data_IF_530916391982
#
_entry.id   IF_530916391982
#
_cell.length_a   1.000
_cell.length_b   1.000
_cell.length_c   1.000
_cell.angle_alpha   90.00
_cell.angle_beta   90.00
_cell.angle_gamma   90.00
#
_symmetry.space_group_name_H-M   'P 1'
#
loop_
_entity.id
_entity.type
_entity.pdbx_description
1 polymer ?
#
# COMPACT_ATOMS: atom_id res chain seq x y z
N UNK A 1 -12.85 -36.20 -20.92
CA UNK A 1 -13.76 -34.88 -21.14
C UNK A 1 -13.60 -33.76 -20.42
N UNK A 2 -14.50 -34.04 -19.21
CA UNK A 2 -14.66 -33.05 -18.03
C UNK A 2 -14.08 -32.58 -17.49
N UNK A 3 -12.74 -33.00 -17.15
CA UNK A 3 -11.26 -31.91 -16.67
C UNK A 3 -10.32 -31.18 -18.23
N UNK A 4 -10.71 -31.45 -19.32
CA UNK A 4 -10.05 -30.64 -20.27
C UNK A 4 -11.10 -29.39 -20.27
N UNK A 5 -12.41 -29.80 -20.13
CA UNK A 5 -13.76 -28.55 -20.28
C UNK A 5 -13.14 -27.17 -19.22
N UNK A 6 -13.17 -28.06 -18.18
CA UNK A 6 -12.66 -27.13 -16.73
C UNK A 6 -11.67 -26.66 -16.90
N UNK A 7 -10.46 -27.10 -17.33
CA UNK A 7 -9.63 -26.73 -17.53
C UNK A 7 -9.29 -24.95 -18.30
N UNK A 8 -9.68 -25.61 -19.65
CA UNK A 8 -10.27 -24.30 -20.29
C UNK A 8 -10.66 -23.59 -20.01
N UNK A 9 -12.03 -23.61 -19.31
CA UNK A 9 -12.70 -22.17 -18.87
C UNK A 9 -12.23 -21.78 -17.63
N UNK A 10 -11.39 -22.19 -17.00
CA UNK A 10 -10.41 -22.00 -15.81
C UNK A 10 -8.84 -21.06 -16.96
N UNK A 11 -8.56 -21.23 -17.26
CA UNK A 11 -7.88 -20.65 -18.33
C UNK A 11 -8.47 -19.61 -19.07
N UNK A 12 -9.52 -19.35 -19.50
CA UNK A 12 -10.54 -18.18 -20.23
C UNK A 12 -10.76 -16.93 -19.03
N UNK A 13 -10.74 -17.65 -17.51
CA UNK A 13 -11.44 -16.98 -16.44
C UNK A 13 -10.12 -16.08 -16.40
N UNK A 14 -9.22 -16.83 -16.61
CA UNK A 14 -7.53 -16.09 -15.86
C UNK A 14 -7.45 -15.00 -17.06
N UNK A 15 -7.41 -15.56 -18.08
CA UNK A 15 -7.21 -14.51 -19.08
C UNK A 15 -7.87 -13.38 -19.08
N UNK A 16 -9.54 -12.81 -19.09
CA UNK A 16 -10.17 -12.34 -18.82
C UNK A 16 -10.01 -11.60 -17.43
N UNK A 17 -9.68 -12.36 -16.14
CA UNK A 17 -9.10 -11.49 -15.10
C UNK A 17 -7.61 -10.49 -15.40
N UNK A 18 -6.84 -11.37 -15.79
CA UNK A 18 -5.90 -10.31 -16.20
C UNK A 18 -6.14 -9.04 -17.34
N UNK A 19 -6.88 -9.30 -18.39
CA UNK A 19 -6.99 -8.56 -19.65
C UNK A 19 -7.89 -7.65 -18.79
N UNK A 20 -8.97 -7.52 -17.72
CA UNK A 20 -9.55 -6.08 -16.59
C UNK A 20 -8.27 -5.88 -15.77
N UNK A 21 -7.17 -6.45 -15.56
CA UNK A 21 -6.28 -5.54 -14.69
C UNK A 21 -4.94 -4.60 -15.58
N UNK A 22 -4.97 -4.95 -16.56
CA UNK A 22 -4.38 -4.35 -17.75
C UNK A 22 -4.69 -3.22 -17.97
N UNK A 23 -6.54 -3.57 -18.52
CA UNK A 23 -7.54 -2.38 -18.39
C UNK A 23 -7.26 -1.08 -17.28
N UNK A 24 -7.51 -1.43 -15.80
CA UNK A 24 -7.41 -0.59 -14.98
C UNK A 24 -6.11 0.39 -14.83
N UNK A 25 -4.64 -0.51 -15.41
CA UNK A 25 -3.49 0.42 -15.45
C UNK A 25 -3.53 0.94 -16.64
N UNK A 26 -3.54 0.59 -17.52
CA UNK A 26 -3.87 1.63 -18.40
C UNK A 26 -4.85 2.54 -19.01
N UNK A 27 -6.22 2.63 -18.11
CA UNK A 27 -7.11 3.87 -17.26
C UNK A 27 -6.51 4.68 -16.47
N UNK A 28 -5.57 4.02 -15.75
CA UNK A 28 -4.65 5.07 -14.60
C UNK A 28 -3.30 5.71 -15.28
N UNK A 29 -2.63 5.28 -16.71
CA UNK A 29 -1.77 5.62 -17.10
C UNK A 29 -2.51 6.85 -18.20
N UNK A 30 -4.19 6.72 -18.67
CA UNK A 30 -4.76 7.44 -19.43
C UNK A 30 -5.60 8.67 -18.69
N UNK A 31 -4.82 8.80 -17.13
CA UNK A 31 -5.55 10.07 -16.30
C UNK A 31 -6.91 9.77 -16.14
N UNK A 32 -7.97 8.45 -16.39
CA UNK A 32 -8.87 8.31 -15.79
C UNK A 32 -8.75 8.34 -14.55
N UNK A 33 -9.69 9.07 -13.67
CA UNK A 33 -10.33 9.72 -12.42
C UNK A 33 -10.87 7.94 -11.36
N UNK A 34 -10.21 7.86 -10.62
CA UNK A 34 -10.00 6.77 -9.47
C UNK A 34 -11.79 6.43 -9.85
N UNK A 35 -12.37 7.49 -9.12
CA UNK A 35 -14.07 6.74 -9.01
C UNK A 35 -14.69 6.72 -10.31
N UNK A 36 -14.19 6.93 -11.82
CA UNK A 36 -15.04 6.03 -12.65
C UNK A 36 -14.44 4.70 -12.94
N UNK A 37 -13.03 4.23 -12.83
CA UNK A 37 -12.42 3.18 -12.84
C UNK A 37 -13.33 2.49 -11.55
N UNK A 38 -13.58 2.67 -10.72
CA UNK A 38 -14.50 1.97 -9.43
C UNK A 38 -15.76 1.71 -9.58
N UNK A 39 -16.53 2.60 -10.72
CA UNK A 39 -17.72 2.29 -11.07
C UNK A 39 -17.85 1.15 -12.15
N UNK A 40 -16.42 0.35 -12.56
CA UNK A 40 -16.68 -0.81 -13.69
C UNK A 40 -16.23 -1.22 -13.09
N UNK A 41 -15.07 -1.53 -12.45
CA UNK A 41 -14.17 -2.70 -11.90
C UNK A 41 -14.52 -3.04 -10.20
N UNK A 42 -14.62 -4.34 -9.84
CA UNK A 42 -14.60 -4.95 -8.56
C UNK A 42 -13.47 -4.36 -7.73
N UNK A 43 -13.59 -4.96 -6.30
CA UNK A 43 -12.25 -4.48 -5.74
C UNK A 43 -11.79 -5.13 -5.93
N UNK A 44 -11.87 -6.56 -5.89
CA UNK A 44 -10.90 -7.91 -5.74
C UNK A 44 -9.90 -7.50 -6.94
N UNK A 45 -10.51 -6.72 -8.60
CA UNK A 45 -9.53 -6.46 -9.65
C UNK A 45 -8.70 -5.20 -9.64
N UNK A 46 -9.28 -4.41 -8.81
CA UNK A 46 -8.61 -3.14 -8.28
C UNK A 46 -7.42 -3.08 -7.53
N UNK A 47 -7.79 -4.24 -6.63
CA UNK A 47 -6.37 -4.83 -5.74
C UNK A 47 -5.30 -5.33 -6.23
N UNK A 48 -5.67 -6.46 -7.27
CA UNK A 48 -5.15 -6.78 -8.09
C UNK A 48 -3.83 -6.32 -9.00
N UNK A 49 -4.85 -5.07 -10.09
CA UNK A 49 -4.20 -4.25 -10.74
C UNK A 49 -3.22 -3.05 -10.09
N UNK A 50 -3.78 -2.82 -8.58
CA UNK A 50 -2.62 -2.01 -7.92
C UNK A 50 -1.42 -2.74 -7.29
N UNK A 51 -1.37 -3.93 -7.37
CA UNK A 51 -0.44 -4.82 -6.60
C UNK A 51 0.53 -4.98 -7.83
N UNK A 52 0.42 -4.82 -9.11
CA UNK A 52 0.98 -4.88 -10.31
C UNK A 52 1.78 -3.65 -10.77
N UNK A 53 1.65 -2.65 -10.57
CA UNK A 53 2.09 -1.46 -10.17
C UNK A 53 3.57 -1.65 -10.43
N UNK A 54 4.33 -1.14 -11.14
CA UNK A 54 5.79 -0.78 -11.26
C UNK A 54 6.19 0.69 -10.24
N UNK A 55 7.55 0.95 -9.85
CA UNK A 55 7.78 2.28 -8.67
C UNK A 55 7.76 3.61 -9.97
N UNK A 56 7.20 3.30 -11.18
CA UNK A 56 7.64 4.16 -12.26
C UNK A 56 6.11 4.59 -12.36
N UNK A 57 5.36 4.15 -11.90
CA UNK A 57 3.73 4.52 -12.07
C UNK A 57 3.31 4.99 -11.11
N UNK A 58 4.10 5.49 -9.57
CA UNK A 58 3.33 5.92 -8.32
C UNK A 58 2.96 7.31 -8.95
N UNK A 59 3.78 8.29 -9.69
CA UNK A 59 3.09 9.54 -9.80
C UNK A 59 1.85 9.67 -10.29
N UNK A 60 1.61 8.70 -11.54
CA UNK A 60 0.14 8.47 -12.20
C UNK A 60 -0.97 7.82 -11.24
N UNK A 61 -0.16 7.32 -10.33
CA UNK A 61 -1.02 6.31 -9.38
C UNK A 61 -1.80 7.32 -8.07
N UNK A 62 -1.09 8.11 -7.67
CA UNK A 62 -0.82 9.27 -7.00
C UNK A 62 -1.71 10.49 -7.61
N UNK A 63 -2.25 10.49 -9.17
CA UNK A 63 -2.43 11.60 -9.63
C UNK A 63 -4.15 11.17 -9.27
N UNK A 64 -4.21 9.96 -9.70
CA UNK A 64 -5.30 9.06 -9.89
C UNK A 64 -5.91 9.55 -8.78
N UNK A 65 -5.09 8.89 -7.12
CA UNK A 65 -5.74 9.43 -5.83
C UNK A 65 -6.21 10.76 -5.70
N UNK A 66 -5.71 11.91 -6.43
CA UNK A 66 -6.39 12.88 -6.22
C UNK A 66 -5.16 13.49 -5.57
N UNK A 67 -5.79 15.02 -5.06
CA UNK A 67 -4.38 15.39 -3.53
C UNK A 67 -4.39 14.45 -2.78
N UNK A 68 -2.70 14.16 -2.14
CA UNK A 68 -2.51 14.04 -0.75
C UNK A 68 -2.83 14.67 0.11
N UNK A 69 -3.06 14.01 1.85
CA UNK A 69 -3.50 14.61 3.05
C UNK A 69 -2.35 15.99 3.51
N UNK A 70 -1.08 15.46 3.02
CA UNK A 70 -0.10 16.52 3.34
C UNK A 70 1.63 15.79 2.12
N UNK A 71 2.45 16.67 2.30
CA UNK A 71 3.74 15.75 1.54
C UNK A 71 4.43 15.47 1.91
N UNK A 72 3.80 14.67 3.32
CA UNK A 72 4.53 13.35 3.91
C UNK A 72 4.41 11.99 3.00
N UNK A 73 5.76 11.36 2.83
CA UNK A 73 5.92 10.03 2.50
C UNK A 73 5.57 9.20 3.25
N UNK A 74 4.66 8.25 3.22
CA UNK A 74 3.69 7.12 3.66
C UNK A 74 4.49 5.81 2.85
N UNK A 75 4.92 5.22 3.42
CA UNK A 75 5.57 3.71 3.44
C UNK A 75 4.21 2.34 3.53
N UNK A 76 3.78 1.86 2.53
CA UNK A 76 2.49 0.72 2.47
C UNK A 76 3.61 -0.76 3.11
N UNK A 77 3.24 -1.48 3.39
CA UNK A 77 4.01 -2.59 3.93
C UNK A 77 3.04 -4.12 2.94
N UNK A 78 3.95 -4.29 2.12
CA UNK A 78 3.50 -5.63 0.95
C UNK A 78 2.23 -6.58 1.74
N UNK A 79 2.26 -6.78 3.08
CA UNK A 79 0.66 -7.16 3.99
C UNK A 79 -0.09 -6.19 3.90
N UNK A 80 -0.01 -5.23 3.55
CA UNK A 80 -1.08 -4.61 3.52
C UNK A 80 -2.21 -4.47 2.00
N UNK A 81 -3.16 -4.46 2.36
CA UNK A 81 -3.93 -4.50 0.95
C UNK A 81 -3.75 -3.82 0.25
N UNK A 82 -3.73 -3.37 -1.07
CA UNK A 82 -3.11 -2.18 -1.52
C UNK A 82 -4.39 -1.10 -1.97
N UNK A 83 -5.91 -1.61 -1.54
CA UNK A 83 -6.90 -1.04 -1.59
C UNK A 83 -6.55 0.17 -0.64
N UNK A 84 -6.00 0.20 0.55
CA UNK A 84 -5.47 1.12 1.61
C UNK A 84 -4.92 2.09 1.39
N UNK A 85 -3.66 2.05 -0.03
CA UNK A 85 -3.10 3.34 -0.96
C UNK A 85 -4.07 4.68 -0.71
N UNK A 86 -5.20 4.01 -1.36
CA UNK A 86 -5.97 5.61 -1.90
C UNK A 86 -6.52 6.42 -0.42
N UNK A 87 -7.56 5.59 0.69
CA UNK A 87 -7.49 6.15 1.68
C UNK A 87 -5.84 6.79 2.65
N UNK A 88 -5.13 5.97 2.81
CA UNK A 88 -3.86 6.52 3.37
C UNK A 88 -3.40 7.97 2.40
N UNK A 89 -3.40 7.70 0.97
CA UNK A 89 -3.49 9.16 -0.23
C UNK A 89 -4.03 10.54 0.71
N UNK A 90 -5.06 10.27 0.56
CA UNK A 90 -6.43 10.97 0.97
C UNK A 90 -6.20 11.69 2.73
N UNK A 91 -5.88 11.21 3.60
CA UNK A 91 -6.07 11.80 4.74
C UNK A 91 -4.87 11.42 5.51
N UNK A 92 -3.47 10.80 5.30
CA UNK A 92 -1.72 10.93 5.76
C UNK A 92 -1.32 11.40 4.77
N UNK A 93 -0.62 11.34 3.48
CA UNK A 93 0.07 11.78 2.81
C UNK A 93 0.39 11.01 1.30
N UNK A 94 1.37 11.33 0.81
CA UNK A 94 2.03 10.81 -0.27
C UNK A 94 2.34 8.94 -0.45
N UNK A 95 1.59 7.91 -0.84
CA UNK A 95 1.24 6.46 -0.57
C UNK A 95 2.13 5.89 -1.09
N UNK A 96 3.03 4.85 -1.08
CA UNK A 96 3.89 3.76 -2.13
C UNK A 96 3.91 2.64 -1.65
N UNK A 97 4.31 1.67 -2.15
CA UNK A 97 4.15 -0.14 -1.42
C UNK A 97 5.74 -0.47 -1.27
N UNK A 98 5.93 -0.43 -0.33
CA UNK A 98 7.27 -1.25 0.48
C UNK A 98 8.47 -2.17 -0.64
N UNK A 99 7.37 -3.02 -1.08
CA UNK A 99 7.66 -4.05 -1.75
C UNK A 99 7.98 -3.78 -3.07
N UNK A 100 7.67 -2.89 -3.83
CA UNK A 100 7.97 -2.30 -4.96
C UNK A 100 8.82 -1.10 -4.80
N UNK A 101 8.95 -0.40 -4.12
CA UNK A 101 10.21 0.80 -4.05
C UNK A 101 11.10 0.24 -3.34
N UNK A 102 11.65 -1.25 -2.53
CA UNK A 102 12.88 -1.37 -1.78
C UNK A 102 13.40 -2.91 -2.09
N UNK A 103 12.07 -3.66 -2.75
CA UNK A 103 11.89 -5.04 -2.83
C UNK A 103 11.85 -5.95 -1.28
N UNK A 104 11.49 -5.13 -0.24
CA UNK A 104 11.82 -5.36 0.94
C UNK A 104 10.51 -5.51 1.78
N UNK A 105 10.12 -6.28 2.63
CA UNK A 105 9.01 -6.63 3.52
C UNK A 105 9.54 -5.62 4.77
N UNK A 106 8.41 -5.04 5.46
CA UNK A 106 8.63 -4.56 6.69
C UNK A 106 9.89 -5.44 7.84
N UNK A 107 9.52 -6.41 7.67
CA UNK A 107 10.46 -7.87 8.87
C UNK A 107 11.99 -7.50 8.31
N UNK A 108 12.64 -6.82 7.14
CA UNK A 108 13.94 -6.22 6.91
C UNK A 108 14.51 -5.39 7.83
N UNK A 109 15.23 -4.95 8.60
CA UNK A 109 15.93 -4.28 9.13
C UNK A 109 16.23 -3.24 8.96
N UNK A 110 16.77 -3.33 6.92
CA UNK A 110 17.15 -2.05 6.58
C UNK A 110 16.17 -1.34 5.59
N UNK A 111 14.70 -1.66 5.75
CA UNK A 111 13.78 -1.01 5.35
C UNK A 111 13.69 0.09 6.23
N UNK A 112 14.35 0.11 7.53
CA UNK A 112 13.83 1.10 8.31
C UNK A 112 14.88 2.19 8.08
N UNK A 113 15.75 2.08 7.92
CA UNK A 113 17.07 2.48 7.37
C UNK A 113 16.77 3.22 5.93
N UNK A 114 17.00 2.18 4.90
CA UNK A 114 16.36 3.19 3.49
C UNK A 114 15.30 3.87 3.41
N UNK A 115 13.48 3.54 3.95
CA UNK A 115 12.70 4.62 4.33
C UNK A 115 13.00 6.12 5.32
N UNK A 116 14.29 5.73 6.27
CA UNK A 116 14.83 7.46 6.29
C UNK A 116 15.37 7.92 5.27
N UNK A 117 16.12 7.54 4.85
CA UNK A 117 17.34 8.16 3.88
C UNK A 117 16.26 8.41 2.35
N UNK A 118 14.82 7.77 1.97
CA UNK A 118 14.51 8.05 1.25
C UNK A 118 13.12 9.95 1.89
N UNK A 119 13.32 9.48 3.24
CA UNK A 119 12.23 10.59 3.29
C UNK A 119 11.08 10.29 3.96
N UNK A 120 10.55 8.89 4.29
CA UNK A 120 9.38 8.28 4.73
C UNK A 120 9.42 8.61 6.06
N UNK A 121 8.28 9.43 6.25
CA UNK A 121 7.86 9.75 7.65
C UNK A 121 7.43 8.48 8.28
N UNK A 122 6.45 7.90 7.41
CA UNK A 122 5.77 6.50 8.05
C UNK A 122 5.52 5.87 7.24
N UNK A 123 5.52 4.38 7.85
CA UNK A 123 5.17 2.65 7.52
C UNK A 123 4.16 2.06 8.11
N UNK A 124 3.02 1.89 7.31
CA UNK A 124 1.87 1.20 7.50
C UNK A 124 2.00 -0.38 7.31
N UNK A 125 2.40 -0.63 8.83
CA UNK A 125 1.50 -2.21 8.10
C UNK A 125 0.36 -3.50 9.16
N UNK A 126 0.56 -4.43 8.56
CA UNK A 126 -0.48 -5.40 9.48
C UNK A 126 -0.53 -5.84 11.07
N UNK A 127 -1.14 -5.40 11.60
CA UNK A 127 -1.27 -6.03 13.37
C UNK A 127 -0.29 -7.31 13.76
N UNK A 128 -0.68 -7.96 12.77
CA UNK A 128 0.68 -9.90 12.54
C UNK A 128 2.25 -9.37 12.80
N UNK A 129 2.62 -8.67 13.24
CA UNK A 129 3.99 -8.75 13.60
C UNK A 129 4.34 -10.22 14.64
N UNK A 130 4.21 -11.26 14.06
CA UNK A 130 4.39 -12.26 15.03
C UNK A 130 5.25 -12.48 16.19
N UNK A 131 4.75 -12.23 17.43
CA UNK A 131 6.08 -12.94 18.77
C UNK A 131 7.26 -13.77 18.41
N UNK A 132 8.70 -13.32 18.89
CA UNK A 132 9.82 -14.00 18.97
C UNK A 132 10.86 -12.61 18.05
N UNK A 133 10.62 -12.78 16.86
CA UNK A 133 11.46 -11.28 16.09
C UNK A 133 11.28 -10.12 16.35
N UNK A 134 12.42 -9.35 16.93
CA UNK A 134 12.01 -8.17 17.41
C UNK A 134 10.64 -7.14 16.83
N UNK A 135 9.73 -6.96 17.31
CA UNK A 135 8.77 -6.94 17.12
C UNK A 135 9.39 -5.10 16.16
N UNK A 136 8.61 -4.66 14.90
CA UNK A 136 9.23 -3.52 14.35
C UNK A 136 8.87 -2.14 15.08
N UNK A 137 7.92 -2.52 15.57
CA UNK A 137 7.71 -1.50 16.91
C UNK A 137 8.80 -1.46 17.48
N UNK A 138 9.50 -2.69 18.16
CA UNK A 138 10.69 -2.63 18.86
C UNK A 138 11.75 -2.13 18.18
N UNK A 139 12.06 -2.85 16.89
CA UNK A 139 13.17 -1.78 16.00
C UNK A 139 13.48 -0.47 16.19
N UNK A 140 11.85 0.16 15.28
CA UNK A 140 11.75 2.06 15.75
C UNK A 140 12.26 2.16 17.05
N UNK A 141 11.82 1.83 18.16
CA UNK A 141 11.69 2.48 19.62
C UNK A 141 13.38 2.20 19.76
N UNK A 142 13.74 1.06 19.35
CA UNK A 142 15.39 0.67 19.89
C UNK A 142 16.11 2.00 18.76
N UNK A 143 16.04 2.33 17.53
CA UNK A 143 16.54 3.32 16.81
C UNK A 143 16.12 4.63 17.56
N UNK A 144 15.18 5.28 17.60
CA UNK A 144 14.60 6.19 18.46
C UNK A 144 14.77 6.58 19.37
N UNK A 145 15.19 5.50 20.34
CA UNK A 145 15.93 5.89 21.80
C UNK A 145 17.76 6.03 21.28
N UNK A 146 17.93 5.48 20.19
CA UNK A 146 19.25 5.54 19.75
C UNK A 146 19.39 7.35 19.09
N UNK A 147 18.32 7.93 19.19
CA UNK A 147 18.73 9.45 18.74
C UNK A 147 18.72 9.35 17.73
N UNK A 148 18.27 8.01 16.46
CA UNK A 148 18.34 8.42 15.15
C UNK A 148 16.69 8.71 14.64
N UNK A 149 16.39 9.20 14.03
CA UNK A 149 15.42 9.50 13.19
C UNK A 149 14.99 8.38 12.45
N UNK A 150 13.44 7.66 12.59
CA UNK A 150 12.92 7.29 12.31
C UNK A 150 11.38 6.64 11.64
N UNK A 151 11.13 6.36 10.55
CA UNK A 151 10.14 6.38 10.26
C UNK A 151 8.94 5.97 11.24
N UNK A 152 7.52 6.64 11.48
CA UNK A 152 6.56 6.10 12.64
C UNK A 152 5.89 5.14 12.24
N UNK A 153 5.45 4.18 13.10
CA UNK A 153 5.04 2.74 12.39
C UNK A 153 3.69 2.42 12.92
N UNK A 154 2.41 2.75 11.97
CA UNK A 154 1.53 2.54 12.55
C UNK A 154 0.52 0.59 12.05
N UNK A 155 0.61 0.49 12.97
CA UNK A 155 0.18 -1.05 12.94
C UNK A 155 -1.63 -0.90 12.56
N UNK A 156 -1.95 -1.38 11.31
CA UNK A 156 -3.42 -1.61 10.60
C UNK A 156 -3.92 -3.05 11.11
N UNK A 157 -5.35 -3.39 11.23
CA UNK A 157 -6.09 -4.42 11.41
C UNK A 157 -5.91 -4.74 10.21
N UNK A 158 -5.74 -6.31 10.02
CA UNK A 158 -5.89 -7.34 9.25
C UNK A 158 -7.12 -7.15 8.19
N UNK A 159 -7.71 -6.51 8.44
CA UNK A 159 -9.35 -6.32 7.31
C UNK A 159 -8.66 -4.93 6.85
N UNK A 160 -9.08 -5.01 5.32
CA UNK A 160 -8.79 -3.70 4.40
C UNK A 160 -9.89 -2.18 5.11
N UNK A 161 -11.33 -3.01 5.43
CA UNK A 161 -12.03 -1.94 5.58
C UNK A 161 -11.65 -1.20 7.16
N UNK A 162 -11.45 -2.18 7.78
CA UNK A 162 -10.81 -1.70 9.12
C UNK A 162 -9.89 -0.90 9.27
N UNK A 163 -8.86 -1.22 8.38
CA UNK A 163 -7.60 -0.25 8.23
C UNK A 163 -7.64 0.74 7.12
N UNK A 164 -8.73 0.92 6.42
CA UNK A 164 -9.76 2.36 6.19
C UNK A 164 -9.95 3.30 7.23
N UNK A 165 -11.26 2.66 7.54
CA UNK A 165 -11.73 2.94 8.60
C UNK A 165 -10.91 3.32 10.01
N UNK A 166 -9.26 3.07 10.57
CA UNK A 166 -8.93 3.26 10.93
C UNK A 166 -8.05 4.50 10.76
N UNK A 167 -7.58 4.35 9.37
CA UNK A 167 -6.90 5.39 8.80
C UNK A 167 -7.70 6.64 8.70
N UNK A 168 -8.33 6.27 8.14
CA UNK A 168 -9.86 7.72 8.48
C UNK A 168 -9.96 9.07 9.90
N UNK A 169 -10.15 7.74 10.80
CA UNK A 169 -10.35 8.08 12.08
C UNK A 169 -8.90 8.76 12.86
N UNK A 170 -7.58 8.23 12.39
CA UNK A 170 -6.31 8.47 13.15
C UNK A 170 -5.81 9.33 12.57
N UNK A 171 -6.06 9.86 11.20
CA UNK A 171 -5.51 9.95 9.88
C UNK A 171 -4.68 11.72 10.92
N UNK A 172 -5.58 12.31 12.08
CA UNK A 172 -4.82 13.95 12.57
C UNK A 172 -3.99 13.25 13.31
N UNK A 173 -3.90 12.09 14.04
CA UNK A 173 -3.20 11.51 14.96
C UNK A 173 -1.46 11.31 14.23
N UNK A 174 -1.40 10.68 13.43
CA UNK A 174 -0.59 10.52 12.46
C UNK A 174 0.32 10.89 12.23
N UNK A 175 -0.75 12.39 10.93
CA UNK A 175 0.01 13.27 10.56
C UNK A 175 0.73 14.32 11.85
N UNK A 176 0.11 14.31 13.06
CA UNK A 176 1.16 15.26 13.66
C UNK A 176 2.50 14.64 14.13
N UNK A 177 2.45 13.31 14.20
CA UNK A 177 3.66 12.35 13.97
C UNK A 177 4.55 12.22 13.33
N UNK A 178 4.22 12.30 11.92
CA UNK A 178 5.15 12.45 10.77
C UNK A 178 5.83 13.74 10.12
N UNK A 179 4.72 14.67 10.81
CA UNK A 179 5.37 16.42 10.52
C UNK A 179 6.49 17.05 11.66
N UNK A 180 6.43 16.44 12.67
CA UNK A 180 7.70 16.82 13.71
C UNK A 180 8.71 16.13 13.35
#
# INVERSE_FOLDING_TARGET
MRNHKRQLAKTLKLEQTQAHIDAVANMIVGDVPLQDIKRQYKPTILRKAFSQFSVDNYPLLNRAFGEAASGAKVLIDECVDPMVLEAAHTHIGITHLSSLVFGKSVKDPELLVLARDHGYGCILTKDRVPTGRKSLHGLARIMSKAGEIVPEIVALPDCAQRSMHVIREKAPEIRALIQA
#
